data_IF_318633261132
#
_entry.id   IF_318633261132
#
_cell.length_a   1.000
_cell.length_b   1.000
_cell.length_c   1.000
_cell.angle_alpha   90.00
_cell.angle_beta   90.00
_cell.angle_gamma   90.00
#
_symmetry.space_group_name_H-M   'P 1'
#
loop_
_entity.id
_entity.type
_entity.pdbx_description
1 polymer ?
#
# COMPACT_ATOMS: atom_id res chain seq x y z
N UNK A 1 -14.53 -16.24 8.62
CA UNK A 1 -13.52 -15.35 9.43
C UNK A 1 -13.47 -13.92 9.47
N UNK A 2 -13.60 -13.07 10.18
CA UNK A 2 -13.74 -11.46 10.58
C UNK A 2 -12.80 -11.28 9.08
N UNK A 3 -13.72 -10.27 8.79
CA UNK A 3 -13.12 -9.59 7.43
C UNK A 3 -12.28 -8.68 7.38
N UNK A 4 -11.81 -7.69 8.95
CA UNK A 4 -10.96 -6.96 8.94
C UNK A 4 -9.59 -7.49 9.89
N UNK A 5 -9.89 -8.93 9.44
CA UNK A 5 -8.51 -9.64 9.74
C UNK A 5 -7.89 -10.66 9.03
N UNK A 6 -8.34 -10.14 7.39
CA UNK A 6 -7.90 -10.96 6.71
C UNK A 6 -6.56 -10.59 6.51
N UNK A 7 -5.54 -11.22 6.73
CA UNK A 7 -3.99 -10.87 6.50
C UNK A 7 -3.44 -9.85 5.15
N UNK A 8 -4.54 -10.32 4.19
CA UNK A 8 -3.88 -9.80 3.07
C UNK A 8 -4.48 -8.37 3.05
N UNK A 9 -5.84 -7.78 3.56
CA UNK A 9 -5.94 -6.56 4.00
C UNK A 9 -5.38 -5.91 4.60
N UNK A 10 -5.09 -6.82 5.56
CA UNK A 10 -4.37 -5.86 6.52
C UNK A 10 -2.80 -5.19 5.86
N UNK A 11 -2.00 -6.33 5.59
CA UNK A 11 -0.68 -6.09 4.91
C UNK A 11 -0.94 -4.88 3.49
N UNK A 12 -2.36 -5.24 3.00
CA UNK A 12 -2.23 -4.19 1.49
C UNK A 12 -2.71 -2.65 2.31
N UNK A 13 -3.26 -2.40 2.93
CA UNK A 13 -3.74 -1.18 4.21
C UNK A 13 -1.96 -0.65 4.48
N UNK A 14 -1.49 -0.90 5.33
CA UNK A 14 -0.29 -0.86 5.94
C UNK A 14 0.87 -0.85 4.43
N UNK A 15 1.06 -1.32 3.52
CA UNK A 15 1.88 -0.72 2.08
C UNK A 15 1.72 0.16 1.34
N UNK A 16 0.01 0.32 1.63
CA UNK A 16 -0.34 1.47 0.74
C UNK A 16 0.01 3.26 1.50
N UNK A 17 -0.43 2.85 3.17
CA UNK A 17 -0.15 3.67 4.02
C UNK A 17 1.38 4.46 4.09
N UNK A 18 2.04 3.49 4.12
CA UNK A 18 3.82 3.40 4.47
C UNK A 18 3.81 4.22 2.57
N UNK A 19 3.71 3.69 1.59
CA UNK A 19 4.02 3.77 0.37
C UNK A 19 3.23 5.36 0.15
N UNK A 20 2.09 6.13 0.35
CA UNK A 20 1.62 7.39 0.24
C UNK A 20 2.61 8.27 1.53
N UNK A 21 3.20 7.52 2.41
CA UNK A 21 3.67 8.65 3.14
C UNK A 21 5.27 9.12 3.02
N UNK A 22 5.72 7.76 1.99
CA UNK A 22 7.21 7.65 1.42
C UNK A 22 7.00 8.95 -0.02
N UNK A 23 6.49 8.99 -0.52
CA UNK A 23 5.53 9.54 -1.60
C UNK A 23 5.61 10.94 -1.07
N UNK A 24 4.63 11.27 -0.10
CA UNK A 24 4.20 12.18 0.65
C UNK A 24 5.76 13.29 0.53
N UNK A 25 6.82 12.23 1.48
CA UNK A 25 8.11 13.13 1.69
C UNK A 25 8.71 13.90 0.51
N UNK A 26 8.90 12.71 -0.70
CA UNK A 26 9.07 13.39 -1.62
C UNK A 26 9.05 14.98 -1.99
N UNK A 27 7.70 15.11 -1.55
CA UNK A 27 7.01 16.52 -2.22
C UNK A 27 7.36 17.44 -1.23
N UNK A 28 7.12 17.16 0.73
CA UNK A 28 7.70 18.03 0.96
C UNK A 28 8.64 18.09 2.32
N UNK A 29 9.90 17.18 1.23
CA UNK A 29 11.54 17.10 1.96
C UNK A 29 11.81 18.01 1.02
N UNK A 30 13.29 19.10 1.72
CA UNK A 30 14.06 19.48 0.65
C UNK A 30 14.89 18.39 -0.50
N UNK A 31 15.35 18.97 -1.18
CA UNK A 31 15.90 18.12 -2.46
C UNK A 31 17.49 17.54 -1.48
N UNK A 32 17.62 16.08 -1.23
CA UNK A 32 18.71 15.54 -1.20
C UNK A 32 18.51 13.97 -1.80
N UNK A 33 19.96 13.44 -2.19
CA UNK A 33 19.52 12.04 -3.47
C UNK A 33 18.31 11.19 -2.68
N UNK A 34 18.55 11.01 -1.13
CA UNK A 34 17.77 10.40 -0.39
C UNK A 34 16.20 9.99 -0.92
N UNK A 35 15.97 10.97 -1.16
CA UNK A 35 14.74 11.49 -1.56
C UNK A 35 13.91 10.62 -3.42
N UNK A 36 15.02 10.51 -4.35
CA UNK A 36 14.92 9.30 -5.32
C UNK A 36 14.37 8.28 -4.91
N UNK A 37 15.13 7.78 -4.00
CA UNK A 37 15.06 6.39 -3.14
C UNK A 37 13.47 6.32 -2.98
N UNK A 38 12.89 7.57 -1.98
CA UNK A 38 11.96 7.66 -1.17
C UNK A 38 10.90 7.29 -2.08
N UNK A 39 10.93 8.58 -3.48
CA UNK A 39 9.85 7.57 -4.27
C UNK A 39 9.56 7.05 -5.02
N UNK A 40 10.52 6.57 -5.28
CA UNK A 40 10.63 4.93 -5.88
C UNK A 40 10.04 3.61 -5.11
N UNK A 41 10.65 3.61 -4.09
CA UNK A 41 9.97 3.01 -2.94
C UNK A 41 8.69 3.08 -2.38
N UNK A 42 8.30 4.37 -2.08
CA UNK A 42 7.10 4.88 -2.31
C UNK A 42 6.00 4.50 -3.09
N UNK A 43 6.41 4.31 -4.27
CA UNK A 43 5.73 3.86 -5.92
C UNK A 43 4.89 2.62 -5.73
N UNK A 44 6.94 1.88 -5.74
CA UNK A 44 6.26 0.43 -5.40
C UNK A 44 5.10 -0.22 -4.33
N UNK A 45 5.52 -0.06 -3.08
CA UNK A 45 4.54 0.20 -1.78
C UNK A 45 3.17 0.16 -2.23
N UNK A 46 3.21 1.51 -2.59
CA UNK A 46 1.22 1.93 -3.23
C UNK A 46 0.93 1.12 -3.99
N UNK A 47 1.67 0.61 -4.74
CA UNK A 47 1.41 -0.23 -6.05
C UNK A 47 0.84 -1.36 -5.48
N UNK A 48 1.83 -2.34 -5.14
CA UNK A 48 1.79 -3.96 -3.99
C UNK A 48 0.79 -3.42 -2.94
N UNK A 49 0.11 -2.70 -2.37
CA UNK A 49 -0.29 -2.25 -1.40
C UNK A 49 -2.45 -2.23 -2.03
N UNK A 50 -2.23 -1.20 -2.83
CA UNK A 50 -3.74 -1.46 -3.66
C UNK A 50 -3.52 -2.78 -4.35
N UNK A 51 -2.72 -3.75 -4.53
CA UNK A 51 -3.21 -4.66 -5.80
C UNK A 51 -3.40 -5.66 -4.33
N UNK A 52 -3.00 -5.30 -3.17
CA UNK A 52 -3.36 -7.01 -2.20
C UNK A 52 -4.66 -6.40 -1.41
N UNK A 53 -4.86 -5.11 -1.44
CA UNK A 53 -6.44 -4.82 -1.13
C UNK A 53 -7.52 -5.07 -1.88
N UNK A 54 -6.97 -5.12 -3.43
CA UNK A 54 -8.00 -5.57 -4.72
C UNK A 54 -8.30 -6.72 -4.23
N UNK A 55 -7.12 -7.47 -4.01
CA UNK A 55 -7.16 -8.91 -4.10
C UNK A 55 -7.67 -9.71 -3.11
N UNK A 56 -8.14 -9.17 -2.10
CA UNK A 56 -8.71 -9.54 -0.61
C UNK A 56 -9.78 -9.02 -1.12
N UNK A 57 -10.43 -8.21 -1.78
CA UNK A 57 -11.73 -7.33 -2.02
C UNK A 57 -12.45 -8.65 -2.87
N UNK A 58 -11.64 -8.90 -3.68
CA UNK A 58 -12.11 -9.90 -4.87
C UNK A 58 -12.33 -11.16 -4.46
N UNK A 59 -11.44 -11.96 -3.19
CA UNK A 59 -11.84 -13.25 -2.45
C UNK A 59 -13.38 -13.43 -1.69
N UNK A 60 -13.42 -12.06 -1.19
CA UNK A 60 -14.86 -11.70 -0.39
C UNK A 60 -15.91 -11.74 -1.78
N UNK A 61 -15.95 -11.21 -2.42
CA UNK A 61 -16.50 -11.71 -3.39
C UNK A 61 -17.39 -12.82 -4.34
N UNK A 62 -15.67 -13.42 -3.76
CA UNK A 62 -16.35 -14.77 -4.37
C UNK A 62 -16.66 -16.46 -3.12
N UNK A 63 -16.69 -16.18 -2.01
CA UNK A 63 -16.90 -16.40 -0.86
C UNK A 63 -18.68 -16.05 -1.03
N UNK A 64 -18.82 -14.77 -1.65
CA UNK A 64 -20.38 -14.64 -1.24
C UNK A 64 -21.34 -15.46 -2.93
N UNK A 65 -20.79 -16.47 -2.91
CA UNK A 65 -21.67 -17.32 -4.46
C UNK A 65 -21.73 -18.08 -4.27
#
# INVERSE_FOLDING_TARGET
MNKLFDLRFVIGLFFTIVGLLLVGYHFFASVNIAQAVNLWCGIVFSCFGIFMVILSYKQVLVEDE
#
